data_IF_981679818315
#
_entry.id   IF_981679818315
#
_cell.length_a   1.000
_cell.length_b   1.000
_cell.length_c   1.000
_cell.angle_alpha   90.00
_cell.angle_beta   90.00
_cell.angle_gamma   90.00
#
_symmetry.space_group_name_H-M   'P 1'
#
loop_
_entity.id
_entity.type
_entity.pdbx_description
1 polymer ?
#
# COMPACT_ATOMS: atom_id res chain seq x y z
N UNK A 1 -35.74 59.60 -53.25
CA UNK A 1 -34.93 58.59 -53.70
C UNK A 1 -34.50 58.18 -52.14
N UNK A 2 -34.82 56.68 -51.99
CA UNK A 2 -34.66 56.78 -50.43
C UNK A 2 -33.56 55.53 -50.59
N UNK A 3 -32.26 55.90 -49.73
CA UNK A 3 -31.20 55.11 -49.73
C UNK A 3 -31.70 54.06 -48.70
N UNK A 4 -31.50 53.19 -48.68
CA UNK A 4 -31.55 51.65 -48.17
C UNK A 4 -30.11 51.34 -47.38
N UNK A 5 -29.74 51.54 -45.83
CA UNK A 5 -28.18 51.03 -45.38
C UNK A 5 -28.41 49.27 -45.45
N UNK A 6 -28.46 48.61 -46.06
CA UNK A 6 -27.58 46.89 -45.42
C UNK A 6 -27.12 46.85 -44.00
N UNK A 7 -27.59 46.68 -43.28
CA UNK A 7 -26.98 45.93 -42.19
C UNK A 7 -26.37 44.30 -42.03
N UNK A 8 -25.35 44.43 -42.33
CA UNK A 8 -24.68 43.16 -42.13
C UNK A 8 -24.25 42.84 -40.41
N UNK A 9 -24.89 41.91 -40.26
CA UNK A 9 -25.06 41.32 -38.81
C UNK A 9 -23.76 40.03 -39.17
N UNK A 10 -22.44 40.50 -38.79
CA UNK A 10 -21.66 39.32 -38.10
C UNK A 10 -22.10 38.44 -37.59
N UNK A 11 -22.85 36.76 -37.46
CA UNK A 11 -22.52 36.38 -36.23
C UNK A 11 -21.36 35.79 -35.82
N UNK A 12 -20.71 36.25 -34.80
CA UNK A 12 -19.47 35.16 -34.27
C UNK A 12 -20.41 34.90 -33.39
N UNK A 13 -19.58 32.86 -34.30
CA UNK A 13 -19.74 31.93 -33.53
C UNK A 13 -18.46 31.14 -32.79
N UNK A 14 -18.48 31.87 -32.00
CA UNK A 14 -17.96 31.63 -30.62
C UNK A 14 -17.52 29.99 -30.18
N UNK A 15 -16.75 29.23 -30.34
CA UNK A 15 -17.01 27.89 -30.40
C UNK A 15 -15.81 27.78 -28.86
N UNK A 16 -16.19 27.37 -28.09
CA UNK A 16 -15.98 27.12 -26.87
C UNK A 16 -15.45 25.76 -26.65
N UNK A 17 -14.22 25.66 -27.22
CA UNK A 17 -13.11 24.54 -27.06
C UNK A 17 -13.36 23.81 -25.48
N UNK A 18 -14.41 23.11 -25.57
CA UNK A 18 -14.24 22.68 -24.11
C UNK A 18 -12.94 21.47 -23.98
N UNK A 19 -12.05 21.98 -23.19
CA UNK A 19 -11.04 20.89 -23.32
C UNK A 19 -11.33 19.83 -22.36
N UNK A 20 -11.59 18.78 -22.77
CA UNK A 20 -11.62 17.47 -22.01
C UNK A 20 -10.44 16.88 -21.35
N UNK A 21 -9.93 17.82 -20.35
CA UNK A 21 -9.30 16.76 -19.76
C UNK A 21 -9.39 15.70 -19.41
N UNK A 22 -8.87 14.54 -20.05
CA UNK A 22 -9.35 13.33 -19.39
C UNK A 22 -7.88 13.12 -18.33
N UNK A 23 -9.22 13.18 -16.94
CA UNK A 23 -8.71 12.99 -16.18
C UNK A 23 -9.32 11.23 -16.29
N UNK A 24 -8.10 10.50 -16.11
CA UNK A 24 -8.05 8.92 -16.21
C UNK A 24 -8.63 8.51 -14.69
N UNK A 25 -10.11 8.72 -14.51
CA UNK A 25 -10.56 8.72 -13.40
C UNK A 25 -10.43 7.04 -13.66
N UNK A 26 -9.42 6.54 -12.63
CA UNK A 26 -8.89 4.87 -12.28
C UNK A 26 -10.65 5.05 -11.67
N UNK A 27 -11.60 4.22 -12.59
CA UNK A 27 -13.39 3.78 -12.02
C UNK A 27 -12.26 2.92 -10.47
N UNK A 28 -13.38 4.13 -9.88
CA UNK A 28 -13.27 3.33 -8.53
C UNK A 28 -14.01 1.52 -8.71
N UNK A 29 -12.43 1.14 -8.12
CA UNK A 29 -13.25 -0.69 -8.07
C UNK A 29 -14.03 -0.94 -7.18
N UNK A 30 -15.11 -1.94 -7.62
CA UNK A 30 -16.39 -2.15 -7.06
C UNK A 30 -15.83 -3.12 -5.77
N UNK A 31 -15.20 -2.13 -4.44
CA UNK A 31 -14.58 -2.94 -3.68
C UNK A 31 -15.90 -3.85 -2.83
N UNK A 32 -17.11 -3.18 -2.79
CA UNK A 32 -18.54 -3.74 -2.63
C UNK A 32 -18.61 -5.47 -3.31
N UNK A 33 -17.90 -5.77 -3.96
CA UNK A 33 -17.80 -7.26 -4.40
C UNK A 33 -16.82 -7.55 -3.75
N UNK A 34 -15.54 -7.69 -3.28
CA UNK A 34 -14.77 -8.58 -2.25
C UNK A 34 -15.99 -8.83 -1.19
N UNK A 35 -15.53 -10.18 -0.82
CA UNK A 35 -15.72 -10.94 0.06
C UNK A 35 -16.14 -10.55 1.29
N UNK A 36 -14.78 -10.00 1.61
CA UNK A 36 -14.02 -9.12 3.00
C UNK A 36 -15.02 -7.83 3.04
N UNK A 37 -15.57 -6.96 2.46
CA UNK A 37 -16.38 -5.98 2.84
C UNK A 37 -17.48 -5.74 3.33
N UNK A 38 -18.00 -7.21 3.48
CA UNK A 38 -19.45 -7.94 4.32
C UNK A 38 -18.95 -7.42 5.80
N UNK A 39 -17.63 -7.19 6.13
CA UNK A 39 -17.09 -7.89 7.34
C UNK A 39 -15.98 -6.78 7.98
N UNK A 40 -15.83 -5.44 7.49
CA UNK A 40 -15.31 -4.58 7.59
C UNK A 40 -15.97 -2.92 7.50
N UNK A 41 -15.30 -1.85 7.90
CA UNK A 41 -15.81 -0.28 7.28
C UNK A 41 -14.36 0.23 6.29
N UNK A 42 -13.34 -0.82 6.62
CA UNK A 42 -12.40 0.00 5.69
C UNK A 42 -11.24 -0.72 5.61
N UNK A 43 -11.25 -0.58 3.91
CA UNK A 43 -10.15 -1.27 2.77
C UNK A 43 -9.14 -0.87 2.36
N UNK A 44 -7.93 -1.56 2.71
CA UNK A 44 -6.95 -1.00 2.07
C UNK A 44 -6.71 -2.01 0.54
N UNK A 45 -7.22 -1.48 -0.35
CA UNK A 45 -6.73 -2.42 -1.92
C UNK A 45 -5.47 -2.04 -2.51
N UNK A 46 -4.62 -3.18 -2.64
CA UNK A 46 -3.15 -2.82 -3.33
C UNK A 46 -3.42 -3.89 -4.44
N UNK A 47 -3.56 -3.29 -6.08
CA UNK A 47 -3.77 -4.00 -7.06
C UNK A 47 -2.46 -3.91 -7.62
N UNK A 48 -2.04 -4.87 -8.26
CA UNK A 48 -0.82 -4.98 -9.14
C UNK A 48 -1.20 -4.39 -10.79
N UNK A 49 -0.14 -4.01 -11.69
CA UNK A 49 0.01 -3.84 -12.67
C UNK A 49 0.05 -4.70 -13.79
N UNK A 50 -0.55 -5.20 -14.85
CA UNK A 50 -0.68 -6.25 -15.58
C UNK A 50 0.57 -6.55 -16.59
N UNK A 51 1.29 -4.75 -17.03
CA UNK A 51 1.98 -4.75 -17.68
C UNK A 51 3.27 -4.82 -16.78
N UNK A 52 3.18 -4.34 -15.85
CA UNK A 52 4.54 -4.20 -14.84
C UNK A 52 4.22 -4.49 -13.68
N UNK A 53 5.19 -6.32 -13.43
CA UNK A 53 4.62 -6.95 -12.52
C UNK A 53 5.05 -6.59 -10.90
N UNK A 54 5.73 -5.23 -10.73
CA UNK A 54 6.21 -4.59 -9.44
C UNK A 54 5.72 -3.28 -9.22
N UNK A 55 4.03 -2.94 -10.18
CA UNK A 55 3.60 -1.53 -9.84
C UNK A 55 2.52 -2.07 -9.01
N UNK A 56 2.13 -1.12 -8.44
CA UNK A 56 0.82 -1.52 -7.65
C UNK A 56 0.08 0.04 -7.83
N UNK A 57 -1.14 -0.26 -7.61
CA UNK A 57 -1.66 0.75 -6.75
C UNK A 57 -2.39 0.47 -5.24
N UNK A 58 -2.06 1.78 -4.50
CA UNK A 58 -2.83 1.56 -3.32
C UNK A 58 -3.85 2.62 -3.25
N UNK A 59 -5.38 1.85 -2.66
CA UNK A 59 -6.10 2.58 -2.72
C UNK A 59 -6.50 2.45 -1.17
N UNK A 60 -6.99 3.38 -0.76
CA UNK A 60 -8.00 3.68 0.57
C UNK A 60 -9.59 3.69 0.46
N UNK A 61 -10.06 2.67 0.94
CA UNK A 61 -11.69 2.67 0.83
C UNK A 61 -12.25 2.63 2.37
N UNK A 62 -13.30 3.50 2.38
CA UNK A 62 -14.03 3.80 3.94
C UNK A 62 -15.72 3.17 3.52
N UNK A 63 -16.18 2.57 4.52
CA UNK A 63 -17.91 2.60 4.31
C UNK A 63 -18.41 3.04 5.10
N UNK A 64 -19.50 4.03 4.91
CA UNK A 64 -20.10 5.11 5.65
C UNK A 64 -21.00 3.93 6.09
N UNK A 65 -22.12 5.09 7.25
CA UNK A 65 -23.23 3.62 7.82
C UNK A 65 -24.47 3.50 7.31
N UNK A 66 -24.03 4.50 6.14
CA UNK A 66 -25.61 4.07 5.11
C UNK A 66 -25.21 2.45 3.95
N UNK A 67 -23.83 2.66 4.20
CA UNK A 67 -23.09 1.24 3.45
C UNK A 67 -22.48 1.74 2.43
N UNK A 68 -22.23 2.38 1.74
CA UNK A 68 -21.60 2.74 0.87
C UNK A 68 -20.44 3.33 1.09
N UNK A 69 -19.54 2.59 -0.21
CA UNK A 69 -18.16 2.50 -0.03
C UNK A 69 -17.67 4.12 -0.81
N UNK A 70 -16.94 4.42 0.02
CA UNK A 70 -16.17 6.03 -0.78
C UNK A 70 -14.32 5.58 -0.92
N UNK A 71 -13.91 5.94 -1.82
CA UNK A 71 -12.52 5.81 -2.29
C UNK A 71 -11.82 7.54 -1.79
N UNK A 72 -10.86 7.12 -0.56
CA UNK A 72 -10.62 8.73 -0.18
C UNK A 72 -9.51 8.96 -0.83
N UNK A 73 -8.70 7.91 -1.22
CA UNK A 73 -7.04 8.21 -1.58
C UNK A 73 -6.70 7.13 -2.76
N UNK A 74 -5.69 7.32 -3.49
CA UNK A 74 -4.93 6.19 -4.24
C UNK A 74 -3.77 6.85 -4.58
N UNK A 75 -2.85 6.25 -4.30
CA UNK A 75 -1.50 5.97 -4.55
C UNK A 75 -0.56 5.37 -5.64
N UNK A 76 -0.05 5.49 -6.69
CA UNK A 76 1.30 4.71 -7.06
C UNK A 76 2.07 3.78 -6.59
N UNK A 77 2.59 2.55 -6.33
CA UNK A 77 3.39 1.88 -4.83
C UNK A 77 4.36 1.00 -5.97
N UNK A 78 5.17 0.38 -5.12
CA UNK A 78 6.04 -0.72 -5.63
C UNK A 78 5.21 -1.87 -4.86
N UNK A 79 5.94 -3.21 -5.74
CA UNK A 79 5.45 -4.41 -4.67
C UNK A 79 6.76 -5.00 -4.96
N UNK A 80 6.82 -6.54 -4.65
CA UNK A 80 8.43 -7.30 -4.35
C UNK A 80 8.64 -7.09 -6.30
N UNK A 81 9.85 -7.08 -5.97
CA UNK A 81 10.68 -7.06 -7.57
C UNK A 81 9.87 -8.40 -8.76
N UNK A 82 9.64 -9.41 -7.59
CA UNK A 82 9.09 -10.54 -8.78
C UNK A 82 7.64 -10.65 -8.39
N UNK A 83 7.09 -9.40 -8.44
CA UNK A 83 5.24 -9.44 -8.62
C UNK A 83 4.96 -9.87 -7.13
N UNK A 84 3.29 -10.30 -7.27
CA UNK A 84 2.30 -10.19 -6.37
C UNK A 84 2.27 -12.13 -6.42
N UNK A 85 2.28 -12.90 -5.86
CA UNK A 85 1.95 -14.62 -5.83
C UNK A 85 1.27 -14.95 -4.96
N UNK A 86 0.55 -15.59 -4.51
CA UNK A 86 -0.40 -16.94 -3.86
C UNK A 86 0.36 -18.06 -3.28
N UNK A 87 1.98 -17.85 -4.28
CA UNK A 87 2.94 -18.80 -3.68
C UNK A 87 4.32 -17.68 -3.33
N UNK A 88 4.66 -17.57 -1.82
CA UNK A 88 5.70 -16.85 -1.10
C UNK A 88 6.47 -17.86 -0.72
N UNK A 89 7.92 -17.81 -0.67
CA UNK A 89 8.79 -18.10 -0.13
C UNK A 89 10.13 -17.71 0.65
N UNK A 90 10.60 -17.66 1.22
CA UNK A 90 11.71 -17.32 1.72
C UNK A 90 12.63 -16.18 0.99
N UNK A 91 13.27 -14.89 0.56
CA UNK A 91 13.92 -14.40 -0.73
C UNK A 91 13.06 -14.72 -2.30
N UNK A 92 12.71 -14.86 -2.12
CA UNK A 92 11.82 -14.81 -3.68
C UNK A 92 11.70 -13.80 -4.12
N UNK A 93 11.47 -12.59 -3.62
CA UNK A 93 11.54 -11.02 -3.91
C UNK A 93 9.83 -11.06 -4.52
N UNK A 94 8.80 -12.03 -3.88
CA UNK A 94 7.61 -11.74 -4.66
C UNK A 94 6.62 -10.51 -2.93
N UNK A 95 5.66 -10.32 -3.29
CA UNK A 95 4.62 -9.94 -2.51
C UNK A 95 3.60 -10.68 -2.39
N UNK A 96 3.17 -10.99 -1.15
CA UNK A 96 2.18 -12.18 -0.94
C UNK A 96 0.83 -11.12 -1.72
N UNK A 97 0.11 -12.64 -2.13
CA UNK A 97 -1.16 -12.59 -2.48
C UNK A 97 -2.43 -12.59 -1.37
N UNK A 98 -3.43 -11.73 -0.81
CA UNK A 98 -4.11 -12.36 -0.02
C UNK A 98 -4.61 -11.50 0.68
N UNK A 99 -5.34 -11.42 2.01
CA UNK A 99 -5.83 -10.71 2.68
C UNK A 99 -5.54 -10.39 4.43
N UNK A 100 -4.84 -9.64 4.47
CA UNK A 100 -4.30 -9.13 5.60
C UNK A 100 -5.19 -8.31 6.82
N UNK A 101 -4.31 -8.09 7.90
CA UNK A 101 -4.48 -7.51 9.00
C UNK A 101 -3.34 -6.35 8.87
N UNK A 102 -3.13 -5.37 9.22
CA UNK A 102 -2.15 -4.68 10.34
C UNK A 102 -1.72 -5.03 11.80
N UNK A 103 -0.55 -5.42 12.14
CA UNK A 103 -0.43 -6.24 13.57
C UNK A 103 -0.35 -5.13 14.36
N UNK A 104 0.65 -3.83 13.64
CA UNK A 104 0.61 -2.70 14.19
C UNK A 104 1.52 -1.80 13.45
N UNK A 105 1.60 -0.68 13.90
CA UNK A 105 2.28 0.74 12.95
C UNK A 105 3.91 0.46 13.82
N UNK A 106 5.24 0.80 13.26
CA UNK A 106 6.23 1.43 13.60
C UNK A 106 6.68 2.50 12.91
N UNK A 107 8.23 3.06 13.38
CA UNK A 107 8.91 4.04 12.60
C UNK A 107 9.91 4.75 12.93
N UNK A 108 10.53 5.29 12.42
CA UNK A 108 11.76 6.01 12.60
C UNK A 108 11.32 7.55 13.19
N UNK A 109 10.58 7.44 12.77
CA UNK A 109 10.07 8.78 13.64
C UNK A 109 8.52 8.96 14.04
N UNK A 110 8.54 9.87 14.98
CA UNK A 110 7.43 9.65 16.08
C UNK A 110 6.31 9.37 15.56
N UNK A 111 5.38 8.53 16.49
CA UNK A 111 3.90 8.19 16.26
C UNK A 111 2.94 9.48 15.71
N UNK A 112 2.56 9.64 14.52
CA UNK A 112 1.92 10.74 13.72
C UNK A 112 0.36 10.57 14.27
N UNK A 113 0.06 9.77 14.57
CA UNK A 113 -1.88 9.42 15.23
C UNK A 113 -2.07 8.16 14.87
N UNK A 114 -1.30 7.24 15.11
CA UNK A 114 -1.69 5.88 14.15
C UNK A 114 -2.63 5.33 15.35
N UNK A 115 -3.64 4.39 15.20
CA UNK A 115 -5.13 4.26 15.75
C UNK A 115 -4.52 2.11 16.17
N UNK A 116 -3.08 2.00 15.74
CA UNK A 116 -2.80 0.68 16.27
C UNK A 116 -1.85 1.29 17.20
N UNK A 117 -1.15 0.03 17.75
CA UNK A 117 0.19 0.12 18.33
C UNK A 117 1.02 0.71 17.33
N UNK A 118 2.04 1.49 18.21
CA UNK A 118 2.81 2.43 17.35
C UNK A 118 4.23 1.65 17.96
N UNK A 119 5.52 1.64 17.24
CA UNK A 119 6.51 1.09 18.21
C UNK A 119 8.10 1.83 17.37
N UNK A 120 8.05 3.25 18.42
CA UNK A 120 9.72 3.54 17.61
C UNK A 120 10.34 2.80 17.65
N UNK A 121 11.08 2.85 16.49
CA UNK A 121 12.86 1.77 16.28
C UNK A 121 13.52 2.76 17.24
N UNK A 122 14.32 2.06 18.10
CA UNK A 122 15.58 2.14 18.72
C UNK A 122 16.71 1.43 17.61
N UNK A 123 17.83 1.43 19.07
CA UNK A 123 19.00 0.70 18.86
C UNK A 123 19.30 -0.32 19.07
N UNK A 124 19.64 -1.76 17.86
CA UNK A 124 19.54 -3.49 18.32
C UNK A 124 18.17 -3.84 17.83
N UNK A 125 17.30 -2.60 17.09
CA UNK A 125 15.76 -3.45 17.06
C UNK A 125 15.68 -3.79 15.30
N UNK A 126 15.84 -5.56 15.31
CA UNK A 126 15.78 -5.83 13.98
C UNK A 126 14.75 -6.94 13.80
N UNK A 127 14.32 -7.33 12.49
CA UNK A 127 13.13 -8.34 12.26
C UNK A 127 13.83 -9.10 11.49
N UNK A 128 14.06 -10.27 12.23
CA UNK A 128 14.94 -11.80 11.62
C UNK A 128 14.55 -12.44 10.64
N UNK A 129 14.96 -12.27 9.44
CA UNK A 129 14.63 -13.31 7.89
C UNK A 129 15.46 -14.31 7.88
N UNK A 130 16.31 -15.00 9.27
CA UNK A 130 17.08 -16.32 8.85
C UNK A 130 15.91 -17.43 9.19
N UNK A 131 15.74 -18.41 8.26
CA UNK A 131 14.72 -18.91 8.13
C UNK A 131 15.26 -20.44 9.51
N UNK A 132 16.91 -20.31 9.97
CA UNK A 132 17.27 -21.27 10.81
C UNK A 132 17.42 -20.36 12.18
N UNK A 133 17.05 -19.16 12.61
CA UNK A 133 16.90 -18.70 13.60
C UNK A 133 15.63 -18.99 14.78
N UNK A 134 15.63 -19.14 15.89
CA UNK A 134 14.91 -19.21 16.67
C UNK A 134 13.57 -18.23 16.97
N UNK A 135 13.98 -17.00 16.65
CA UNK A 135 13.04 -15.76 16.09
C UNK A 135 13.09 -15.56 14.68
N UNK A 136 12.91 -16.09 13.86
CA UNK A 136 12.50 -15.95 12.63
C UNK A 136 11.15 -15.66 12.66
N UNK A 137 10.96 -14.46 11.52
CA UNK A 137 9.48 -13.90 10.88
C UNK A 137 9.00 -12.93 12.60
N UNK A 138 10.20 -12.84 13.48
CA UNK A 138 9.87 -11.97 14.66
C UNK A 138 10.85 -10.26 14.68
N UNK A 139 9.98 -9.63 15.01
CA UNK A 139 10.77 -8.24 16.03
C UNK A 139 11.57 -8.60 17.40
N UNK A 140 12.78 -8.39 17.20
CA UNK A 140 13.51 -8.52 18.58
C UNK A 140 14.14 -7.33 18.59
N UNK A 141 14.86 -7.10 20.24
CA UNK A 141 16.11 -6.05 20.56
C UNK A 141 17.19 -6.85 20.84
N UNK A 142 18.30 -6.56 20.18
CA UNK A 142 19.67 -7.37 20.73
C UNK A 142 20.30 -6.89 22.07
N UNK A 143 19.40 -6.32 23.16
CA UNK A 143 19.72 -6.00 24.41
C UNK A 143 19.17 -6.87 25.52
N UNK A 144 18.05 -7.82 24.68
CA UNK A 144 17.02 -8.86 25.36
C UNK A 144 16.64 -9.88 25.13
N UNK A 145 17.76 -10.33 24.00
CA UNK A 145 18.02 -11.85 23.00
C UNK A 145 19.54 -11.97 22.74
N UNK A 146 20.07 -12.72 23.33
CA UNK A 146 21.29 -13.28 22.48
C UNK A 146 20.75 -13.80 20.83
N UNK A 147 21.62 -12.93 20.15
CA UNK A 147 21.82 -13.47 18.40
C UNK A 147 21.95 -14.48 17.66
N UNK A 148 21.29 -15.26 17.22
CA UNK A 148 21.36 -16.71 16.76
C UNK A 148 20.84 -16.45 15.27
N UNK A 149 20.73 -15.65 14.48
CA UNK A 149 20.32 -15.09 13.42
C UNK A 149 21.96 -15.08 12.34
N UNK A 150 22.05 -14.93 10.90
CA UNK A 150 23.23 -14.67 10.10
C UNK A 150 22.01 -13.94 9.47
N UNK A 151 20.87 -13.36 9.42
CA UNK A 151 20.17 -12.58 8.49
C UNK A 151 18.92 -11.95 9.17
N UNK A 152 19.21 -10.63 9.33
CA UNK A 152 17.94 -9.60 9.59
C UNK A 152 17.96 -8.36 8.96
N UNK A 153 16.83 -7.80 8.83
CA UNK A 153 16.49 -6.40 8.64
C UNK A 153 16.90 -5.69 10.00
N UNK A 154 18.05 -4.64 9.49
CA UNK A 154 18.47 -3.64 10.67
C UNK A 154 17.36 -2.64 10.66
N UNK A 155 16.59 -2.29 11.62
CA UNK A 155 15.18 -1.41 11.13
C UNK A 155 15.96 0.35 11.41
N UNK A 156 16.47 0.18 12.15
CA UNK A 156 17.18 1.63 12.23
C UNK A 156 17.75 1.84 10.87
N UNK A 157 18.74 0.85 10.47
CA UNK A 157 19.95 1.30 9.44
C UNK A 157 18.76 1.65 8.07
N UNK A 158 17.81 1.32 7.55
CA UNK A 158 16.72 1.23 7.04
C UNK A 158 16.03 2.47 6.55
N UNK A 159 17.12 3.85 6.89
CA UNK A 159 16.60 5.30 6.87
C UNK A 159 16.48 5.77 5.63
N UNK A 160 15.65 5.83 4.64
CA UNK A 160 14.31 6.44 4.85
C UNK A 160 13.22 5.60 5.00
N UNK A 161 13.00 4.21 4.67
CA UNK A 161 12.07 3.33 4.23
C UNK A 161 11.24 3.16 5.30
N UNK A 162 12.22 3.19 6.45
CA UNK A 162 10.94 2.73 7.91
C UNK A 162 11.03 3.97 8.75
N UNK A 163 10.77 5.01 7.91
CA UNK A 163 9.98 6.68 8.90
C UNK A 163 8.92 6.15 9.18
N UNK A 164 7.78 5.86 8.67
CA UNK A 164 6.67 4.90 9.22
C UNK A 164 6.54 3.66 7.97
N UNK A 165 6.36 3.06 8.73
CA UNK A 165 5.54 1.09 8.29
C UNK A 165 4.26 0.92 9.01
N UNK A 166 4.16 -0.30 8.63
CA UNK A 166 2.65 -0.98 8.99
C UNK A 166 3.29 -2.59 8.72
N UNK A 167 3.25 -2.91 9.71
CA UNK A 167 3.82 -4.40 9.73
C UNK A 167 2.76 -5.33 9.48
N UNK A 168 2.70 -6.63 8.49
CA UNK A 168 1.21 -7.56 8.10
C UNK A 168 1.14 -8.47 8.44
N UNK A 169 0.47 -9.18 9.03
CA UNK A 169 0.31 -10.54 9.46
C UNK A 169 0.30 -11.21 8.86
N UNK A 170 1.44 -11.56 7.90
CA UNK A 170 2.02 -12.60 7.21
C UNK A 170 2.61 -13.70 8.03
N UNK A 171 2.55 -14.80 7.58
CA UNK A 171 3.25 -16.13 8.51
C UNK A 171 3.87 -15.37 10.13
N UNK A 172 2.65 -15.67 10.71
CA UNK A 172 2.43 -15.03 11.86
C UNK A 172 2.93 -16.13 12.93
N UNK A 173 2.67 -17.30 12.34
CA UNK A 173 3.20 -18.69 13.21
C UNK A 173 4.74 -18.74 12.69
N UNK A 174 5.39 -17.98 12.19
CA UNK A 174 6.94 -17.84 12.04
C UNK A 174 7.49 -19.72 10.87
N UNK A 175 6.49 -20.07 10.89
CA UNK A 175 6.82 -21.18 9.71
C UNK A 175 8.36 -20.98 8.68
N UNK A 176 9.19 -21.61 9.10
CA UNK A 176 10.48 -21.46 8.09
C UNK A 176 10.35 -21.41 6.73
N UNK A 177 10.91 -20.56 5.74
CA UNK A 177 10.91 -20.05 4.48
C UNK A 177 9.41 -19.94 3.59
N UNK A 178 8.36 -19.87 4.50
CA UNK A 178 7.56 -19.21 3.89
C UNK A 178 7.31 -17.52 3.47
N UNK A 179 8.36 -17.09 3.88
CA UNK A 179 8.86 -15.64 4.12
C UNK A 179 8.47 -14.84 5.42
N UNK A 180 9.61 -13.90 5.50
CA UNK A 180 9.19 -12.87 6.94
C UNK A 180 8.96 -11.48 6.30
N UNK A 181 9.38 -10.52 7.31
CA UNK A 181 9.20 -9.06 7.03
C UNK A 181 8.61 -8.45 5.85
N UNK A 182 7.30 -8.51 6.01
CA UNK A 182 5.92 -8.34 4.79
C UNK A 182 5.55 -6.91 5.62
N UNK A 183 5.87 -5.67 4.74
CA UNK A 183 5.41 -4.41 5.63
C UNK A 183 4.63 -4.03 4.37
N UNK A 184 3.85 -2.28 4.59
CA UNK A 184 3.59 -1.10 4.23
C UNK A 184 4.55 -0.10 4.49
N UNK A 185 5.88 0.15 3.47
CA UNK A 185 6.52 1.26 4.20
C UNK A 185 6.41 2.37 2.92
N UNK A 186 7.47 3.41 3.48
CA UNK A 186 8.10 4.13 2.50
C UNK A 186 8.63 3.97 1.51
N UNK A 187 8.67 4.80 0.18
CA UNK A 187 9.87 4.76 -1.01
C UNK A 187 11.30 5.97 -0.10
N UNK A 188 12.59 5.43 -0.88
CA UNK A 188 13.23 6.77 -0.72
C UNK A 188 13.48 7.86 -1.23
N UNK A 189 12.88 7.55 -2.53
CA UNK A 189 12.81 8.53 -3.41
C UNK A 189 11.29 8.10 -4.01
N UNK A 190 11.57 9.19 -5.36
CA UNK A 190 9.86 8.73 -6.22
C UNK A 190 10.77 7.78 -7.15
N UNK A 191 11.74 7.84 -7.74
CA UNK A 191 12.14 6.70 -8.48
C UNK A 191 12.75 5.12 -7.96
N UNK A 192 12.43 5.03 -6.86
CA UNK A 192 12.50 3.79 -6.26
C UNK A 192 11.39 2.98 -7.57
N UNK A 193 12.46 1.97 -7.73
CA UNK A 193 11.89 0.58 -8.63
C UNK A 193 11.63 -0.71 -8.33
N UNK A 194 12.19 -0.92 -7.27
CA UNK A 194 12.21 -2.68 -7.00
C UNK A 194 11.83 -2.34 -5.31
N UNK A 195 11.31 -3.99 -4.51
CA UNK A 195 11.49 -4.25 -3.18
C UNK A 195 11.33 -6.12 -3.33
N UNK A 196 11.80 -6.55 -1.80
CA UNK A 196 12.27 -8.03 -1.32
C UNK A 196 10.95 -8.22 -1.66
N UNK A 197 9.65 -7.99 -1.43
CA UNK A 197 8.55 -8.31 -1.05
C UNK A 197 7.39 -7.53 -0.39
N UNK A 198 7.78 -6.59 0.40
CA UNK A 198 6.84 -5.28 0.79
C UNK A 198 6.25 -4.11 -0.43
N UNK A 199 5.30 -3.39 0.05
CA UNK A 199 4.91 -2.68 -0.26
C UNK A 199 5.42 -0.97 -0.26
N UNK A 200 5.90 -0.43 -0.97
CA UNK A 200 6.56 0.85 -0.81
C UNK A 200 6.01 2.24 -1.49
N UNK A 201 5.22 2.57 -0.79
CA UNK A 201 4.61 4.54 -1.03
C UNK A 201 5.00 5.27 -0.88
N UNK A 202 4.97 6.71 -0.83
CA UNK A 202 5.42 7.59 -0.81
C UNK A 202 4.72 8.21 0.62
N UNK A 203 5.89 8.67 1.44
CA UNK A 203 5.93 8.95 2.87
C UNK A 203 4.81 10.01 3.40
N UNK A 204 4.40 10.37 2.72
CA UNK A 204 3.43 11.25 2.88
C UNK A 204 1.86 10.45 2.53
N UNK A 205 2.37 9.57 1.81
CA UNK A 205 0.53 8.26 2.01
C UNK A 205 0.78 7.31 3.23
N UNK A 206 2.28 7.06 3.39
CA UNK A 206 2.36 6.17 4.61
C UNK A 206 2.16 6.59 5.75
N UNK A 207 2.21 8.13 5.73
CA UNK A 207 1.97 9.30 6.88
C UNK A 207 0.31 9.01 7.24
N UNK A 208 -0.44 9.16 6.05
CA UNK A 208 -1.95 8.97 6.35
C UNK A 208 -2.63 7.23 6.07
N UNK A 209 -2.07 6.70 6.30
CA UNK A 209 -1.95 4.92 5.93
C UNK A 209 -1.86 4.58 7.63
N UNK A 210 -0.74 4.75 8.30
CA UNK A 210 -0.65 4.89 9.29
C UNK A 210 -1.50 5.52 10.38
N UNK A 211 -2.29 6.57 10.23
CA UNK A 211 -3.57 7.55 10.89
C UNK A 211 -4.59 6.86 10.17
N UNK A 212 -4.92 6.24 9.31
CA UNK A 212 -6.18 6.05 9.33
C UNK A 212 -6.37 4.14 9.39
N UNK A 213 -5.57 3.62 9.30
CA UNK A 213 -5.29 1.78 9.71
C UNK A 213 -5.53 1.05 11.11
N UNK A 214 -7.03 0.83 11.19
CA UNK A 214 -7.07 0.20 12.84
C UNK A 214 -7.00 -1.37 12.36
N UNK A 215 -7.24 -2.36 13.98
CA UNK A 215 -7.75 -3.66 13.92
C UNK A 215 -8.36 -3.92 12.81
N UNK A 216 -9.58 -3.31 12.41
CA UNK A 216 -10.84 -4.09 11.79
C UNK A 216 -9.97 -3.76 10.04
N UNK A 217 -9.33 -3.07 9.86
CA UNK A 217 -8.90 -2.48 8.53
C UNK A 217 -8.61 -3.85 7.63
N UNK A 218 -9.20 -4.25 6.35
CA UNK A 218 -8.77 -5.36 5.52
C UNK A 218 -7.37 -4.58 4.45
N UNK A 219 -6.53 -5.02 4.23
CA UNK A 219 -5.52 -5.02 3.96
C UNK A 219 -5.73 -6.14 2.51
N UNK A 220 -6.16 -5.89 1.48
CA UNK A 220 -6.43 -6.72 0.04
C UNK A 220 -5.10 -6.10 -0.41
N UNK A 221 -4.42 -7.78 -1.13
CA UNK A 221 -3.23 -7.27 -2.20
C UNK A 221 -3.69 -8.77 -3.13
N UNK A 222 -3.80 -8.11 -4.36
CA UNK A 222 -4.11 -8.60 -5.65
C UNK A 222 -3.14 -8.13 -6.85
N UNK A 223 -3.00 -10.01 -7.43
CA UNK A 223 -2.13 -9.52 -8.78
C UNK A 223 -2.53 -8.22 -10.02
N UNK A 224 -3.60 -8.12 -10.17
CA UNK A 224 -4.24 -7.30 -10.93
C UNK A 224 -5.76 -7.49 -10.73
N UNK A 225 -6.33 -6.77 -11.16
CA UNK A 225 -8.10 -6.15 -11.15
C UNK A 225 -9.02 -7.42 -11.58
N UNK A 226 -8.68 -8.47 -12.22
CA UNK A 226 -9.38 -9.71 -12.99
C UNK A 226 -9.35 -10.42 -11.44
N UNK A 227 -8.70 -10.67 -11.12
CA UNK A 227 -8.52 -11.54 -9.49
C UNK A 227 -9.58 -10.51 -8.10
N UNK A 228 -9.93 -9.48 -8.85
CA UNK A 228 -11.21 -8.64 -7.40
C UNK A 228 -12.34 -9.73 -7.06
N UNK A 229 -12.40 -10.95 -8.07
CA UNK A 229 -14.11 -11.12 -7.61
C UNK A 229 -13.52 -12.26 -6.64
N UNK A 230 -11.95 -13.06 -6.76
CA UNK A 230 -11.49 -14.27 -5.69
C UNK A 230 -11.91 -13.57 -3.90
N UNK A 231 -11.41 -12.45 -4.07
CA UNK A 231 -11.86 -11.76 -2.45
C UNK A 231 -13.11 -11.20 -1.67
#
# INVERSE_FOLDING_TARGET
MKLIKKICAAFVVMSTLLARTSVSAYAALPVEKLSVSKNTNHIILIVGHKNNKNKVTVNDYTKSSDGKWTKNWYVNGIAGTNGISTQKSEGDKKTPEGVFNAMFAFGLKDNPGSLLEYRKIGDGDYWVDDSNSAYYNTWVNTSKVKKDWASAEDLKAAYPFYNYALALNYNTEAVPGKGSAIFIHCTKTDNDTSSAGCIRIPEDYMKKLVNGVDADTKIVIIQNVDKLSSY
#
